data_IF_519237164119
#
_entry.id   IF_519237164119
#
_cell.length_a   1.000
_cell.length_b   1.000
_cell.length_c   1.000
_cell.angle_alpha   90.00
_cell.angle_beta   90.00
_cell.angle_gamma   90.00
#
_symmetry.space_group_name_H-M   'P 1'
#
loop_
_entity.id
_entity.type
_entity.pdbx_description
1 polymer ?
2 non-polymer ?
3 non-polymer ?
4 non-polymer ?
5 non-polymer ?
6 water ?
#
# COMPACT_ATOMS: atom_id res chain seq x y z
N UNK A 1 -18.21 -4.55 -33.57
CA UNK A 1 -17.57 -4.40 -32.24
C UNK A 1 -17.94 -3.07 -31.63
N UNK A 2 -17.74 -2.95 -30.31
CA UNK A 2 -17.84 -1.71 -29.59
C UNK A 2 -16.92 -1.67 -28.37
N UNK A 3 -16.54 -0.46 -28.01
CA UNK A 3 -15.71 -0.25 -26.83
C UNK A 3 -16.60 -0.43 -25.60
N UNK A 4 -16.23 -1.40 -24.76
CA UNK A 4 -16.92 -1.67 -23.51
C UNK A 4 -16.31 -0.91 -22.33
N UNK A 5 -14.99 -0.73 -22.39
CA UNK A 5 -14.25 0.03 -21.36
C UNK A 5 -13.02 0.64 -22.04
N UNK A 6 -12.59 1.80 -21.54
CA UNK A 6 -11.37 2.41 -22.05
C UNK A 6 -10.85 3.37 -20.99
N UNK A 7 -9.52 3.37 -20.85
CA UNK A 7 -8.85 4.41 -20.09
C UNK A 7 -7.44 4.56 -20.61
N UNK A 8 -6.89 5.77 -20.48
CA UNK A 8 -5.55 6.00 -21.03
C UNK A 8 -4.93 7.18 -20.32
N UNK A 9 -3.62 7.25 -20.37
CA UNK A 9 -2.94 8.36 -19.75
C UNK A 9 -1.44 8.14 -19.66
N UNK A 10 -0.83 8.79 -18.68
CA UNK A 10 0.63 8.71 -18.52
C UNK A 10 0.97 7.97 -17.23
N UNK A 11 1.85 6.97 -17.38
CA UNK A 11 2.34 6.16 -16.28
C UNK A 11 3.82 6.49 -16.02
N UNK A 12 4.29 6.13 -14.86
CA UNK A 12 5.69 6.18 -14.51
C UNK A 12 6.26 7.60 -14.56
N UNK A 13 5.47 8.58 -14.12
CA UNK A 13 5.92 9.97 -14.08
C UNK A 13 6.63 10.22 -12.75
N UNK A 14 7.95 10.32 -12.82
CA UNK A 14 8.73 10.58 -11.62
C UNK A 14 8.68 12.06 -11.26
N UNK A 15 8.42 12.40 -10.00
CA UNK A 15 8.26 13.79 -9.56
C UNK A 15 9.00 14.00 -8.25
N UNK A 16 9.86 15.03 -8.22
CA UNK A 16 10.47 15.49 -6.95
C UNK A 16 9.95 16.89 -6.69
N UNK A 17 9.75 17.22 -5.41
CA UNK A 17 9.49 18.59 -5.00
C UNK A 17 10.26 18.90 -3.72
N UNK A 18 10.82 20.11 -3.65
CA UNK A 18 11.48 20.59 -2.46
C UNK A 18 10.70 21.78 -1.88
N UNK A 19 10.66 21.84 -0.55
CA UNK A 19 10.24 22.99 0.22
C UNK A 19 11.45 23.55 0.93
N UNK A 20 11.64 24.86 0.80
CA UNK A 20 12.77 25.53 1.45
C UNK A 20 12.25 26.59 2.41
N UNK A 21 12.56 26.44 3.70
CA UNK A 21 12.25 27.48 4.66
C UNK A 21 13.44 28.44 4.69
N UNK A 22 13.22 29.64 4.17
CA UNK A 22 14.31 30.61 3.99
C UNK A 22 14.71 31.23 5.33
N UNK A 23 13.81 31.18 6.31
CA UNK A 23 14.09 31.68 7.67
C UNK A 23 15.02 30.74 8.41
N UNK A 24 14.68 29.46 8.41
CA UNK A 24 15.40 28.46 9.21
C UNK A 24 16.51 27.75 8.44
N UNK A 25 16.41 27.76 7.12
CA UNK A 25 17.33 26.99 6.28
C UNK A 25 16.91 25.52 6.08
N UNK A 26 15.86 25.09 6.75
CA UNK A 26 15.49 23.69 6.66
C UNK A 26 14.77 23.43 5.35
N UNK A 27 15.23 22.42 4.64
CA UNK A 27 14.62 21.98 3.38
C UNK A 27 14.00 20.61 3.58
N UNK A 28 12.91 20.38 2.86
CA UNK A 28 12.17 19.13 3.00
C UNK A 28 11.91 18.63 1.58
N UNK A 29 12.15 17.35 1.31
CA UNK A 29 11.97 16.82 -0.02
C UNK A 29 10.87 15.75 -0.08
N UNK A 30 10.29 15.63 -1.26
CA UNK A 30 9.22 14.69 -1.57
C UNK A 30 9.53 14.08 -2.91
N UNK A 31 9.41 12.76 -3.04
CA UNK A 31 9.59 12.13 -4.34
C UNK A 31 8.52 11.06 -4.51
N UNK A 32 7.99 11.00 -5.71
CA UNK A 32 6.84 10.19 -6.05
C UNK A 32 7.01 9.59 -7.44
N UNK A 33 6.24 8.56 -7.75
CA UNK A 33 5.97 8.14 -9.10
C UNK A 33 4.45 8.18 -9.28
N UNK A 34 4.00 8.85 -10.36
CA UNK A 34 2.58 9.14 -10.58
C UNK A 34 2.13 8.48 -11.87
N UNK A 35 0.87 7.97 -11.80
CA UNK A 35 0.13 7.51 -12.98
C UNK A 35 -1.23 8.19 -12.97
N UNK A 36 -1.62 8.77 -14.12
CA UNK A 36 -2.98 9.28 -14.28
C UNK A 36 -3.56 8.68 -15.53
N UNK A 37 -4.70 7.99 -15.36
CA UNK A 37 -5.48 7.45 -16.48
C UNK A 37 -6.89 8.04 -16.46
N UNK A 38 -7.30 8.47 -17.64
CA UNK A 38 -8.58 9.15 -17.84
C UNK A 38 -9.61 8.26 -18.53
N UNK A 39 -10.89 8.47 -18.19
CA UNK A 39 -12.02 7.91 -18.88
C UNK A 39 -12.97 9.01 -19.30
N UNK A 40 -13.76 8.73 -20.34
CA UNK A 40 -14.82 9.66 -20.69
C UNK A 40 -15.33 9.34 -22.09
N UNK A 41 -15.79 10.39 -22.77
CA UNK A 41 -16.36 10.25 -24.09
C UNK A 41 -15.23 10.20 -25.12
N UNK A 42 -14.48 9.11 -25.09
CA UNK A 42 -13.24 8.92 -25.82
C UNK A 42 -13.30 7.78 -26.83
N UNK A 43 -14.41 7.08 -26.90
CA UNK A 43 -14.45 5.88 -27.70
C UNK A 43 -14.10 6.12 -29.16
N UNK A 44 -14.42 7.30 -29.71
CA UNK A 44 -14.12 7.54 -31.13
C UNK A 44 -12.63 7.65 -31.44
N UNK A 45 -11.80 7.89 -30.43
CA UNK A 45 -10.35 7.81 -30.67
C UNK A 45 -9.92 6.39 -31.03
N UNK A 46 -10.64 5.39 -30.51
CA UNK A 46 -10.39 3.99 -30.81
C UNK A 46 -11.07 3.55 -32.10
N UNK A 47 -12.32 3.99 -32.32
CA UNK A 47 -13.14 3.41 -33.39
C UNK A 47 -13.06 4.16 -34.73
N UNK A 48 -12.71 5.46 -34.68
CA UNK A 48 -12.86 6.40 -35.79
C UNK A 48 -11.56 7.22 -36.05
N UNK A 49 -10.45 6.87 -35.41
CA UNK A 49 -9.22 7.67 -35.54
C UNK A 49 -9.49 9.13 -35.19
N UNK A 50 -10.38 9.39 -34.23
CA UNK A 50 -10.74 10.75 -33.81
C UNK A 50 -9.85 11.19 -32.66
N UNK A 51 -8.74 11.84 -32.98
CA UNK A 51 -7.83 12.29 -31.93
C UNK A 51 -8.30 13.54 -31.20
N UNK A 52 -9.40 14.16 -31.67
CA UNK A 52 -9.84 15.42 -31.05
C UNK A 52 -10.25 15.26 -29.59
N UNK A 53 -10.63 14.03 -29.25
CA UNK A 53 -11.12 13.73 -27.90
C UNK A 53 -9.98 13.34 -26.97
N UNK A 54 -8.75 13.28 -27.51
CA UNK A 54 -7.58 12.85 -26.74
C UNK A 54 -6.89 14.08 -26.12
N UNK A 55 -6.90 14.18 -24.80
CA UNK A 55 -5.96 15.01 -24.05
C UNK A 55 -4.65 14.23 -24.05
N UNK A 56 -3.63 14.70 -24.78
CA UNK A 56 -2.43 13.89 -25.02
C UNK A 56 -1.82 13.46 -23.70
N UNK A 57 -1.31 12.22 -23.67
CA UNK A 57 -0.59 11.78 -22.47
C UNK A 57 0.58 12.68 -22.14
N UNK A 58 1.20 13.28 -23.16
CA UNK A 58 2.28 14.26 -22.90
C UNK A 58 1.74 15.46 -22.11
N UNK A 59 0.50 15.91 -22.46
CA UNK A 59 -0.13 17.02 -21.77
C UNK A 59 -0.54 16.63 -20.34
N UNK A 60 -0.96 15.35 -20.15
CA UNK A 60 -1.24 14.83 -18.81
C UNK A 60 0.03 14.93 -17.95
N UNK A 61 1.17 14.53 -18.55
CA UNK A 61 2.46 14.64 -17.86
C UNK A 61 2.75 16.09 -17.44
N UNK A 62 2.61 17.01 -18.43
CA UNK A 62 2.83 18.43 -18.11
C UNK A 62 1.97 18.87 -16.93
N UNK A 63 0.70 18.43 -16.99
CA UNK A 63 -0.28 18.80 -15.96
C UNK A 63 0.11 18.31 -14.58
N UNK A 64 0.70 17.09 -14.50
CA UNK A 64 1.16 16.56 -13.22
C UNK A 64 2.22 17.53 -12.62
N UNK A 65 3.20 17.94 -13.45
CA UNK A 65 4.24 18.82 -12.94
C UNK A 65 3.68 20.21 -12.56
N UNK A 66 2.78 20.74 -13.38
CA UNK A 66 2.16 22.03 -13.09
C UNK A 66 1.39 21.99 -11.79
N UNK A 67 0.63 20.90 -11.61
CA UNK A 67 -0.18 20.74 -10.38
C UNK A 67 0.73 20.63 -9.16
N UNK A 68 1.85 19.90 -9.28
CA UNK A 68 2.81 19.81 -8.16
C UNK A 68 3.44 21.19 -7.88
N UNK A 69 3.64 22.03 -8.90
CA UNK A 69 4.20 23.37 -8.67
C UNK A 69 3.23 24.28 -7.91
N UNK A 70 1.93 24.09 -8.16
CA UNK A 70 0.88 25.01 -7.67
C UNK A 70 0.19 24.56 -6.41
N UNK A 71 0.51 23.37 -5.91
CA UNK A 71 -0.18 22.79 -4.77
C UNK A 71 0.74 21.98 -3.90
N UNK A 72 0.33 21.71 -2.67
CA UNK A 72 1.10 20.74 -1.88
C UNK A 72 1.05 19.36 -2.50
N UNK A 73 2.14 18.64 -2.37
CA UNK A 73 2.18 17.26 -2.83
C UNK A 73 1.93 16.25 -1.70
N UNK A 74 1.72 16.79 -0.49
CA UNK A 74 1.45 15.98 0.69
C UNK A 74 0.17 16.50 1.39
N UNK A 75 -0.57 15.62 2.07
CA UNK A 75 -0.49 14.17 1.95
C UNK A 75 -0.84 13.73 0.51
N UNK A 76 -0.40 12.55 0.09
CA UNK A 76 -0.63 12.13 -1.28
C UNK A 76 -2.12 11.97 -1.60
N UNK A 77 -2.93 11.63 -0.59
CA UNK A 77 -4.38 11.60 -0.78
C UNK A 77 -4.93 12.92 -1.28
N UNK A 78 -4.42 14.02 -0.72
CA UNK A 78 -4.83 15.34 -1.16
C UNK A 78 -4.31 15.67 -2.55
N UNK A 79 -3.03 15.47 -2.79
CA UNK A 79 -2.48 15.76 -4.09
C UNK A 79 -3.20 14.99 -5.19
N UNK A 80 -3.44 13.68 -4.96
CA UNK A 80 -4.15 12.90 -5.94
C UNK A 80 -5.58 13.39 -6.21
N UNK A 81 -6.25 13.84 -5.15
CA UNK A 81 -7.59 14.38 -5.31
C UNK A 81 -7.61 15.69 -6.10
N UNK A 82 -6.62 16.58 -5.83
CA UNK A 82 -6.53 17.82 -6.59
C UNK A 82 -6.28 17.50 -8.06
N UNK A 83 -5.32 16.60 -8.30
CA UNK A 83 -4.96 16.26 -9.66
C UNK A 83 -6.15 15.64 -10.44
N UNK A 84 -6.82 14.68 -9.79
CA UNK A 84 -7.92 14.04 -10.47
C UNK A 84 -9.11 14.98 -10.75
N UNK A 85 -9.40 15.82 -9.76
CA UNK A 85 -10.45 16.81 -9.90
C UNK A 85 -10.20 17.77 -11.07
N UNK A 86 -8.91 18.13 -11.25
CA UNK A 86 -8.56 19.03 -12.35
C UNK A 86 -9.03 18.46 -13.67
N UNK A 87 -8.78 17.17 -13.94
CA UNK A 87 -9.10 16.63 -15.26
C UNK A 87 -10.60 16.59 -15.52
N UNK A 88 -11.39 16.18 -14.54
CA UNK A 88 -12.83 16.13 -14.75
C UNK A 88 -13.48 17.49 -14.81
N UNK A 89 -12.89 18.49 -14.13
CA UNK A 89 -13.45 19.86 -14.22
C UNK A 89 -13.00 20.57 -15.50
N UNK A 90 -11.72 20.40 -15.89
CA UNK A 90 -11.18 21.16 -17.02
C UNK A 90 -11.80 20.70 -18.34
N UNK A 91 -12.04 19.38 -18.47
CA UNK A 91 -12.45 18.79 -19.74
C UNK A 91 -13.88 18.26 -19.59
N UNK A 92 -14.83 18.87 -20.29
CA UNK A 92 -16.23 18.50 -20.14
C UNK A 92 -16.38 17.00 -20.41
N UNK A 93 -15.71 16.50 -21.45
CA UNK A 93 -15.91 15.13 -21.91
C UNK A 93 -15.15 14.05 -21.15
N UNK A 94 -14.29 14.46 -20.21
CA UNK A 94 -13.59 13.53 -19.32
C UNK A 94 -14.42 13.41 -18.06
N UNK A 95 -14.76 12.16 -17.73
CA UNK A 95 -15.68 11.88 -16.61
C UNK A 95 -15.07 11.07 -15.48
N UNK A 96 -13.84 10.57 -15.63
CA UNK A 96 -13.16 9.98 -14.48
C UNK A 96 -11.66 10.14 -14.65
N UNK A 97 -10.99 10.31 -13.51
CA UNK A 97 -9.55 10.35 -13.47
C UNK A 97 -9.10 9.41 -12.37
N UNK A 98 -8.17 8.52 -12.75
CA UNK A 98 -7.67 7.49 -11.86
C UNK A 98 -6.20 7.80 -11.61
N UNK A 99 -5.90 8.20 -10.37
CA UNK A 99 -4.58 8.69 -10.01
C UNK A 99 -3.96 7.71 -9.01
N UNK A 100 -2.81 7.17 -9.43
CA UNK A 100 -2.04 6.29 -8.56
C UNK A 100 -0.73 7.00 -8.23
N UNK A 101 -0.39 7.04 -6.95
CA UNK A 101 0.87 7.66 -6.51
C UNK A 101 1.62 6.69 -5.60
N UNK A 102 2.89 6.49 -5.90
CA UNK A 102 3.82 5.77 -5.06
C UNK A 102 4.77 6.81 -4.46
N UNK A 103 4.84 6.92 -3.14
CA UNK A 103 5.71 7.87 -2.47
C UNK A 103 6.95 7.12 -2.00
N UNK A 104 8.12 7.65 -2.37
CA UNK A 104 9.44 7.09 -2.03
C UNK A 104 9.99 7.76 -0.78
N UNK A 105 10.71 7.00 0.05
CA UNK A 105 11.19 7.56 1.30
C UNK A 105 12.44 8.38 1.12
N UNK A 106 12.40 9.58 1.68
CA UNK A 106 13.59 10.43 1.87
C UNK A 106 13.55 10.90 3.30
N UNK A 107 14.21 10.17 4.18
CA UNK A 107 14.19 10.47 5.60
C UNK A 107 15.39 11.37 5.94
N UNK A 108 15.16 12.42 6.71
CA UNK A 108 16.22 13.37 7.03
C UNK A 108 17.32 12.63 7.81
N UNK A 109 18.56 12.89 7.40
CA UNK A 109 19.73 12.35 8.10
C UNK A 109 19.94 13.02 9.47
N UNK A 110 20.37 12.22 10.45
CA UNK A 110 20.91 12.74 11.69
C UNK A 110 22.42 12.63 11.59
N UNK A 111 23.09 13.76 11.78
CA UNK A 111 24.56 13.82 11.71
C UNK A 111 25.03 14.30 13.07
N UNK A 112 25.92 13.54 13.71
CA UNK A 112 26.39 13.87 15.06
C UNK A 112 25.20 14.18 15.98
N UNK A 113 24.13 13.39 15.85
CA UNK A 113 22.98 13.47 16.74
C UNK A 113 21.98 14.58 16.49
N UNK A 114 22.17 15.32 15.39
CA UNK A 114 21.34 16.48 15.05
C UNK A 114 20.75 16.32 13.64
N UNK A 115 19.46 16.65 13.48
CA UNK A 115 18.84 16.51 12.16
C UNK A 115 19.45 17.48 11.16
N UNK A 116 19.88 16.96 10.02
CA UNK A 116 20.53 17.81 9.04
C UNK A 116 19.49 18.61 8.22
N UNK A 117 19.77 19.90 7.92
CA UNK A 117 18.76 20.69 7.20
C UNK A 117 18.48 20.34 5.77
N UNK A 118 19.34 19.58 5.08
CA UNK A 118 19.10 19.36 3.65
C UNK A 118 19.71 18.07 3.08
N UNK A 119 19.84 17.05 3.94
CA UNK A 119 20.42 15.77 3.53
C UNK A 119 19.51 14.63 4.02
N UNK A 120 19.32 13.65 3.14
CA UNK A 120 18.30 12.62 3.30
C UNK A 120 18.83 11.26 2.89
N UNK A 121 18.21 10.23 3.45
CA UNK A 121 18.58 8.84 3.18
C UNK A 121 17.30 8.07 2.80
N UNK A 122 17.43 7.19 1.81
CA UNK A 122 16.37 6.25 1.50
C UNK A 122 16.45 5.12 2.57
N UNK A 123 15.78 5.33 3.73
CA UNK A 123 15.98 4.45 4.90
C UNK A 123 15.25 3.11 4.74
N UNK A 124 14.44 2.96 3.70
CA UNK A 124 13.70 1.71 3.44
C UNK A 124 13.16 1.77 2.01
N UNK A 125 13.01 0.66 1.26
CA UNK A 125 12.21 0.70 -0.03
C UNK A 125 10.72 0.57 0.24
N UNK A 126 10.32 0.50 1.51
CA UNK A 126 8.89 0.61 1.82
C UNK A 126 8.29 1.85 1.12
N UNK A 127 7.08 1.72 0.63
CA UNK A 127 6.35 2.78 -0.03
C UNK A 127 5.10 3.12 0.76
N UNK A 128 4.65 4.37 0.59
CA UNK A 128 3.34 4.82 0.94
C UNK A 128 2.62 5.17 -0.34
N UNK A 129 1.43 4.62 -0.56
CA UNK A 129 0.75 4.78 -1.84
C UNK A 129 -0.66 5.32 -1.67
N UNK A 130 -1.21 5.84 -2.76
CA UNK A 130 -2.63 6.08 -2.86
C UNK A 130 -3.14 5.69 -4.22
N UNK A 131 -4.43 5.34 -4.22
CA UNK A 131 -5.20 5.17 -5.40
C UNK A 131 -6.41 6.08 -5.26
N UNK A 132 -6.50 7.12 -6.09
CA UNK A 132 -7.58 8.13 -5.97
C UNK A 132 -8.38 8.09 -7.25
N UNK A 133 -9.64 7.65 -7.14
CA UNK A 133 -10.53 7.58 -8.30
C UNK A 133 -11.54 8.71 -8.19
N UNK A 134 -11.40 9.68 -9.06
CA UNK A 134 -12.29 10.84 -9.10
C UNK A 134 -13.28 10.63 -10.23
N UNK A 135 -14.56 10.45 -9.87
CA UNK A 135 -15.58 10.09 -10.83
C UNK A 135 -16.70 11.11 -10.85
N UNK A 136 -16.89 11.77 -12.00
CA UNK A 136 -17.77 12.91 -12.08
C UNK A 136 -19.15 12.47 -11.68
N UNK A 137 -19.72 13.23 -10.73
CA UNK A 137 -21.03 12.95 -10.22
C UNK A 137 -21.08 11.90 -9.10
N UNK A 138 -19.91 11.31 -8.79
CA UNK A 138 -19.84 10.23 -7.77
C UNK A 138 -18.66 10.40 -6.83
N UNK A 139 -18.10 11.58 -6.75
CA UNK A 139 -17.16 11.94 -5.73
C UNK A 139 -15.77 11.37 -5.95
N UNK A 140 -15.11 11.08 -4.85
CA UNK A 140 -13.71 10.73 -4.82
C UNK A 140 -13.58 9.52 -3.87
N UNK A 141 -13.07 8.42 -4.47
CA UNK A 141 -12.81 7.19 -3.72
C UNK A 141 -11.31 6.97 -3.59
N UNK A 142 -10.89 6.88 -2.34
CA UNK A 142 -9.49 6.83 -1.99
C UNK A 142 -9.18 5.50 -1.29
N UNK A 143 -8.14 4.81 -1.79
CA UNK A 143 -7.50 3.69 -1.09
C UNK A 143 -6.06 4.11 -0.80
N UNK A 144 -5.71 4.06 0.48
CA UNK A 144 -4.37 4.38 0.95
C UNK A 144 -3.64 3.10 1.32
N UNK A 145 -2.32 3.03 1.14
CA UNK A 145 -1.64 1.79 1.52
C UNK A 145 -0.20 2.03 1.91
N UNK A 146 0.35 1.05 2.63
CA UNK A 146 1.79 0.91 2.79
C UNK A 146 2.13 -0.43 2.17
N UNK A 147 3.31 -0.50 1.56
CA UNK A 147 3.76 -1.70 0.91
C UNK A 147 5.25 -1.84 0.98
N UNK A 148 5.76 -3.05 0.78
CA UNK A 148 7.19 -3.25 0.83
C UNK A 148 7.79 -3.12 2.22
N UNK A 149 6.99 -3.32 3.26
CA UNK A 149 7.49 -3.29 4.64
C UNK A 149 7.87 -4.72 5.01
N UNK A 150 9.17 -5.01 4.99
CA UNK A 150 9.69 -6.38 5.11
C UNK A 150 10.16 -6.61 6.53
N UNK A 151 9.58 -7.67 7.14
CA UNK A 151 9.78 -7.95 8.55
C UNK A 151 10.06 -9.44 8.76
N UNK A 152 10.66 -9.77 9.90
CA UNK A 152 10.90 -11.17 10.30
C UNK A 152 10.85 -11.24 11.79
N UNK A 153 10.24 -12.33 12.30
CA UNK A 153 10.41 -12.69 13.72
C UNK A 153 10.92 -14.10 13.79
N UNK A 154 11.78 -14.30 14.77
CA UNK A 154 12.58 -15.56 14.85
C UNK A 154 11.93 -16.64 15.69
N UNK A 155 10.85 -16.32 16.40
CA UNK A 155 10.11 -17.26 17.23
C UNK A 155 8.73 -16.64 17.44
N UNK A 156 7.90 -17.28 18.28
CA UNK A 156 6.54 -16.75 18.54
C UNK A 156 5.71 -16.72 17.25
N UNK A 157 5.90 -17.75 16.45
CA UNK A 157 5.03 -18.06 15.35
C UNK A 157 4.85 -19.57 15.36
N UNK A 158 3.62 -20.00 15.09
CA UNK A 158 3.22 -21.42 15.14
C UNK A 158 2.35 -21.73 13.93
N UNK A 159 2.26 -23.02 13.58
CA UNK A 159 1.27 -23.42 12.58
C UNK A 159 1.00 -24.93 12.75
N UNK A 160 -0.10 -25.19 13.43
CA UNK A 160 -0.55 -26.54 13.70
C UNK A 160 -2.08 -26.59 13.62
N UNK A 161 -2.63 -27.79 13.56
CA UNK A 161 -4.06 -27.96 13.54
C UNK A 161 -4.71 -27.73 12.17
N UNK A 162 -3.89 -27.66 11.13
CA UNK A 162 -4.38 -27.54 9.79
C UNK A 162 -4.90 -28.87 9.24
N UNK A 163 -5.69 -28.83 8.19
CA UNK A 163 -6.30 -30.02 7.58
C UNK A 163 -5.18 -30.96 7.11
N UNK A 164 -5.34 -32.26 7.39
CA UNK A 164 -4.35 -33.30 7.00
C UNK A 164 -5.07 -34.35 6.20
N UNK A 165 -4.66 -34.59 4.97
CA UNK A 165 -5.21 -35.66 4.16
C UNK A 165 -4.10 -36.22 3.27
N UNK A 166 -4.48 -36.93 2.22
CA UNK A 166 -3.49 -37.63 1.42
C UNK A 166 -2.60 -36.72 0.57
N UNK A 167 -2.89 -35.42 0.55
CA UNK A 167 -2.04 -34.41 -0.11
C UNK A 167 -1.08 -33.72 0.84
N UNK A 168 -1.12 -34.07 2.13
CA UNK A 168 -0.39 -33.32 3.14
C UNK A 168 0.90 -34.00 3.53
N UNK A 169 2.01 -33.28 3.44
CA UNK A 169 3.31 -33.65 4.00
C UNK A 169 3.80 -32.74 5.12
N UNK A 170 3.23 -31.52 5.23
CA UNK A 170 3.77 -30.53 6.15
C UNK A 170 3.68 -31.00 7.60
N UNK A 171 4.78 -30.87 8.34
CA UNK A 171 4.84 -31.12 9.78
C UNK A 171 4.19 -29.98 10.53
N UNK A 172 3.39 -30.28 11.53
CA UNK A 172 2.96 -29.25 12.48
C UNK A 172 4.17 -28.64 13.18
N UNK A 173 4.10 -27.36 13.51
CA UNK A 173 5.13 -26.71 14.28
C UNK A 173 4.55 -25.79 15.33
N UNK A 174 5.24 -25.75 16.47
CA UNK A 174 4.94 -24.88 17.58
C UNK A 174 5.98 -23.77 17.73
N UNK A 175 6.95 -23.69 16.81
CA UNK A 175 7.97 -22.63 16.90
C UNK A 175 8.66 -22.54 15.54
N UNK A 176 8.33 -21.50 14.80
CA UNK A 176 8.91 -21.27 13.48
C UNK A 176 9.24 -19.80 13.29
N UNK A 177 10.01 -19.56 12.23
CA UNK A 177 10.24 -18.20 11.73
C UNK A 177 8.99 -17.73 10.97
N UNK A 178 8.68 -16.45 11.09
CA UNK A 178 7.66 -15.85 10.23
C UNK A 178 8.28 -14.56 9.63
N UNK A 179 8.22 -14.50 8.30
CA UNK A 179 8.69 -13.31 7.57
C UNK A 179 7.71 -13.00 6.43
N UNK A 180 7.51 -11.69 6.22
CA UNK A 180 6.60 -11.24 5.18
C UNK A 180 7.03 -9.89 4.65
N UNK A 181 6.37 -9.50 3.54
CA UNK A 181 6.42 -8.15 2.97
C UNK A 181 4.99 -7.61 3.11
N UNK A 182 4.78 -6.64 4.00
CA UNK A 182 3.43 -6.20 4.29
C UNK A 182 2.91 -5.28 3.19
N UNK A 183 1.73 -5.60 2.66
CA UNK A 183 0.92 -4.73 1.80
C UNK A 183 -0.42 -4.58 2.53
N UNK A 184 -0.65 -3.38 3.05
CA UNK A 184 -1.87 -3.09 3.85
C UNK A 184 -2.55 -1.86 3.22
N UNK A 185 -3.86 -1.97 3.00
CA UNK A 185 -4.66 -0.95 2.35
C UNK A 185 -5.86 -0.59 3.20
N UNK A 186 -6.12 0.69 3.37
CA UNK A 186 -7.33 1.16 4.05
C UNK A 186 -8.13 1.98 3.06
N UNK A 187 -9.43 1.62 2.99
CA UNK A 187 -10.36 2.19 2.03
C UNK A 187 -11.25 3.22 2.76
N UNK A 188 -11.16 4.48 2.32
CA UNK A 188 -11.91 5.56 2.93
C UNK A 188 -13.37 5.56 2.50
N UNK A 189 -14.23 6.06 3.39
CA UNK A 189 -15.58 6.48 3.00
C UNK A 189 -15.47 7.34 1.73
N UNK A 190 -16.42 7.19 0.80
CA UNK A 190 -16.52 8.08 -0.34
C UNK A 190 -16.59 9.54 0.12
N UNK A 191 -15.80 10.37 -0.54
CA UNK A 191 -15.85 11.80 -0.34
C UNK A 191 -16.62 12.45 -1.48
N UNK A 192 -17.38 13.49 -1.16
CA UNK A 192 -18.26 14.07 -2.19
C UNK A 192 -17.53 14.90 -3.24
N UNK A 193 -16.29 15.31 -2.93
CA UNK A 193 -15.49 16.19 -3.75
C UNK A 193 -14.28 16.65 -3.01
N UNK A 194 -13.61 17.63 -3.59
CA UNK A 194 -12.34 18.07 -3.04
C UNK A 194 -12.50 18.79 -1.68
N UNK A 195 -13.62 19.50 -1.50
CA UNK A 195 -13.78 20.16 -0.21
C UNK A 195 -13.82 19.15 0.94
N UNK A 196 -14.56 18.06 0.75
CA UNK A 196 -14.62 17.08 1.81
C UNK A 196 -13.26 16.42 2.08
N UNK A 197 -12.51 16.14 1.02
CA UNK A 197 -11.18 15.60 1.22
C UNK A 197 -10.35 16.55 2.07
N UNK A 198 -10.38 17.85 1.70
CA UNK A 198 -9.57 18.86 2.38
C UNK A 198 -9.98 18.92 3.87
N UNK A 199 -11.27 18.74 4.15
CA UNK A 199 -11.75 18.80 5.53
C UNK A 199 -11.18 17.72 6.43
N UNK A 200 -10.65 16.66 5.82
CA UNK A 200 -10.11 15.53 6.58
C UNK A 200 -8.59 15.40 6.47
N UNK A 201 -7.93 16.43 5.94
CA UNK A 201 -6.52 16.28 5.61
C UNK A 201 -5.64 15.72 6.74
N UNK A 202 -5.77 16.21 7.98
CA UNK A 202 -4.86 15.63 9.02
C UNK A 202 -5.02 14.11 9.23
N UNK A 203 -6.21 13.61 8.93
CA UNK A 203 -6.46 12.18 9.14
C UNK A 203 -5.65 11.29 8.23
N UNK A 204 -5.18 11.81 7.11
CA UNK A 204 -4.43 10.93 6.20
C UNK A 204 -3.08 10.50 6.77
N UNK A 205 -2.23 11.46 7.16
CA UNK A 205 -0.96 11.10 7.76
C UNK A 205 -1.20 10.33 9.07
N UNK A 206 -2.20 10.73 9.86
CA UNK A 206 -2.43 10.07 11.15
C UNK A 206 -2.83 8.60 11.00
N UNK A 207 -3.63 8.31 9.98
CA UNK A 207 -4.12 6.96 9.75
C UNK A 207 -3.00 6.09 9.16
N UNK A 208 -2.17 6.65 8.26
CA UNK A 208 -1.00 5.93 7.81
C UNK A 208 -0.09 5.56 8.99
N UNK A 209 0.13 6.50 9.90
CA UNK A 209 1.00 6.23 11.05
C UNK A 209 0.36 5.14 11.94
N UNK A 210 -0.94 5.23 12.17
CA UNK A 210 -1.61 4.21 12.96
C UNK A 210 -1.47 2.82 12.28
N UNK A 211 -1.75 2.75 10.99
CA UNK A 211 -1.67 1.49 10.30
C UNK A 211 -0.28 0.90 10.42
N UNK A 212 0.77 1.68 10.25
CA UNK A 212 2.14 1.21 10.36
C UNK A 212 2.43 0.73 11.78
N UNK A 213 2.06 1.54 12.79
CA UNK A 213 2.31 1.22 14.19
C UNK A 213 1.63 -0.08 14.61
N UNK A 214 0.36 -0.20 14.24
CA UNK A 214 -0.40 -1.40 14.54
C UNK A 214 0.21 -2.63 13.86
N UNK A 215 0.57 -2.48 12.60
CA UNK A 215 1.19 -3.56 11.88
C UNK A 215 2.43 -4.07 12.63
N UNK A 216 3.33 -3.17 12.96
CA UNK A 216 4.59 -3.57 13.58
C UNK A 216 4.40 -4.15 14.97
N UNK A 217 3.59 -3.49 15.80
CA UNK A 217 3.40 -3.96 17.16
C UNK A 217 2.68 -5.30 17.19
N UNK A 218 1.64 -5.46 16.36
CA UNK A 218 0.94 -6.72 16.35
C UNK A 218 1.84 -7.86 15.82
N UNK A 219 2.58 -7.60 14.75
CA UNK A 219 3.53 -8.61 14.26
C UNK A 219 4.50 -9.01 15.37
N UNK A 220 5.07 -8.05 16.07
CA UNK A 220 6.09 -8.32 17.04
C UNK A 220 5.53 -9.02 18.27
N UNK A 221 4.29 -8.69 18.66
CA UNK A 221 3.78 -9.16 19.96
C UNK A 221 2.83 -10.36 19.85
N UNK A 222 2.23 -10.61 18.70
CA UNK A 222 1.29 -11.72 18.62
C UNK A 222 2.02 -13.06 18.55
N UNK A 223 1.71 -13.97 19.50
CA UNK A 223 2.25 -15.31 19.41
C UNK A 223 1.38 -16.03 18.39
N UNK A 224 1.82 -15.98 17.16
CA UNK A 224 0.91 -16.13 16.00
C UNK A 224 0.49 -17.57 15.75
N UNK A 225 -0.83 -17.75 15.62
CA UNK A 225 -1.40 -19.06 15.28
C UNK A 225 -1.35 -19.37 13.80
N UNK A 226 -1.20 -18.29 13.00
CA UNK A 226 -1.18 -18.40 11.54
C UNK A 226 -1.04 -16.95 11.03
N UNK A 227 -0.65 -16.83 9.76
CA UNK A 227 -0.67 -15.50 9.14
C UNK A 227 -2.08 -14.91 9.17
N UNK A 228 -3.07 -15.78 8.84
CA UNK A 228 -4.48 -15.41 8.85
C UNK A 228 -4.88 -14.74 10.17
N UNK A 229 -4.59 -15.40 11.29
CA UNK A 229 -5.02 -14.91 12.57
C UNK A 229 -4.36 -13.60 12.93
N UNK A 230 -3.06 -13.50 12.66
CA UNK A 230 -2.33 -12.27 12.98
C UNK A 230 -2.79 -11.07 12.15
N UNK A 231 -2.96 -11.29 10.85
CA UNK A 231 -3.33 -10.15 9.98
C UNK A 231 -4.75 -9.62 10.34
N UNK A 232 -5.64 -10.54 10.79
CA UNK A 232 -6.97 -10.13 11.15
C UNK A 232 -6.93 -9.20 12.36
N UNK A 233 -6.05 -9.51 13.32
CA UNK A 233 -5.90 -8.63 14.48
C UNK A 233 -5.44 -7.22 14.10
N UNK A 234 -4.52 -7.16 13.14
CA UNK A 234 -4.07 -5.88 12.65
C UNK A 234 -5.24 -5.06 12.10
N UNK A 235 -5.99 -5.71 11.23
CA UNK A 235 -7.09 -5.01 10.55
C UNK A 235 -8.16 -4.53 11.53
N UNK A 236 -8.52 -5.39 12.49
CA UNK A 236 -9.56 -5.00 13.42
C UNK A 236 -9.15 -3.78 14.26
N UNK A 237 -7.87 -3.72 14.59
CA UNK A 237 -7.39 -2.59 15.38
C UNK A 237 -7.38 -1.28 14.59
N UNK A 238 -6.98 -1.34 13.30
CA UNK A 238 -7.02 -0.15 12.49
C UNK A 238 -8.43 0.39 12.31
N UNK A 239 -9.37 -0.52 12.06
CA UNK A 239 -10.77 -0.12 11.95
C UNK A 239 -11.26 0.55 13.20
N UNK A 240 -10.85 0.04 14.35
CA UNK A 240 -11.28 0.62 15.63
C UNK A 240 -10.76 2.01 15.87
N UNK A 241 -9.68 2.37 15.19
CA UNK A 241 -9.00 3.64 15.45
C UNK A 241 -9.30 4.73 14.43
N UNK A 242 -10.04 4.42 13.35
CA UNK A 242 -10.42 5.46 12.38
C UNK A 242 -11.77 5.16 11.78
N UNK A 243 -12.78 5.91 12.23
CA UNK A 243 -14.14 5.60 11.79
C UNK A 243 -14.40 5.97 10.34
N UNK A 244 -13.56 6.82 9.73
CA UNK A 244 -13.76 7.17 8.33
C UNK A 244 -13.21 6.13 7.33
N UNK A 245 -12.55 5.09 7.87
CA UNK A 245 -12.18 3.87 7.10
C UNK A 245 -13.37 2.90 7.05
N UNK A 246 -13.64 2.33 5.88
CA UNK A 246 -14.67 1.31 5.76
C UNK A 246 -14.11 -0.11 5.80
N UNK A 247 -12.97 -0.32 5.15
CA UNK A 247 -12.35 -1.66 5.14
C UNK A 247 -10.84 -1.50 5.24
N UNK A 248 -10.21 -2.60 5.69
CA UNK A 248 -8.76 -2.78 5.70
C UNK A 248 -8.47 -4.10 5.02
N UNK A 249 -7.55 -4.06 4.07
CA UNK A 249 -7.13 -5.25 3.37
C UNK A 249 -5.64 -5.50 3.62
N UNK A 250 -5.28 -6.76 3.85
CA UNK A 250 -3.87 -7.17 3.91
C UNK A 250 -3.64 -8.20 2.82
N UNK A 251 -2.43 -8.14 2.24
CA UNK A 251 -1.94 -9.18 1.35
C UNK A 251 -0.52 -9.47 1.79
N UNK A 252 -0.30 -10.71 2.30
CA UNK A 252 0.93 -11.08 2.97
C UNK A 252 1.49 -12.36 2.37
N UNK A 253 2.70 -12.31 1.80
CA UNK A 253 3.40 -13.56 1.47
C UNK A 253 3.95 -14.20 2.74
N UNK A 254 3.95 -15.52 2.76
CA UNK A 254 4.65 -16.28 3.81
C UNK A 254 5.97 -16.69 3.22
N UNK A 255 7.03 -15.96 3.59
CA UNK A 255 8.37 -16.13 3.02
C UNK A 255 9.11 -17.19 3.82
N UNK A 256 9.11 -18.42 3.30
CA UNK A 256 9.47 -19.58 4.13
C UNK A 256 10.98 -19.65 4.39
N UNK A 257 11.31 -20.05 5.63
CA UNK A 257 12.68 -20.31 6.04
C UNK A 257 12.69 -21.78 6.48
N UNK A 258 13.36 -22.64 5.70
CA UNK A 258 13.34 -24.08 5.98
C UNK A 258 14.46 -24.49 6.89
N UNK A 259 14.14 -25.40 7.82
CA UNK A 259 15.20 -26.05 8.58
C UNK A 259 16.09 -26.88 7.63
N UNK A 260 17.33 -27.08 8.07
CA UNK A 260 18.31 -27.88 7.35
C UNK A 260 18.81 -29.01 8.25
N UNK A 261 18.42 -30.22 7.89
CA UNK A 261 18.88 -31.42 8.60
C UNK A 261 20.34 -31.68 8.22
N UNK A 262 21.24 -31.56 9.20
CA UNK A 262 22.66 -31.79 9.00
C UNK A 262 23.14 -33.08 9.69
N UNK A 263 22.19 -33.93 10.16
CA UNK A 263 22.55 -35.10 10.97
C UNK A 263 23.34 -36.15 10.22
N UNK A 264 23.31 -36.09 8.90
CA UNK A 264 24.14 -36.91 8.04
C UNK A 264 25.62 -36.60 8.08
N UNK A 265 25.95 -35.40 8.58
CA UNK A 265 27.32 -34.94 8.70
C UNK A 265 27.70 -34.89 10.18
N UNK A 266 28.48 -35.88 10.61
CA UNK A 266 29.07 -35.92 11.95
C UNK A 266 27.99 -35.79 13.06
N UNK A 267 26.77 -36.25 12.76
CA UNK A 267 25.70 -36.18 13.75
C UNK A 267 25.29 -34.78 14.16
N UNK A 268 25.60 -33.78 13.31
CA UNK A 268 25.27 -32.40 13.68
C UNK A 268 23.75 -32.25 13.87
N UNK A 269 23.38 -31.57 14.95
CA UNK A 269 22.00 -31.33 15.32
C UNK A 269 21.60 -29.89 15.02
N UNK A 270 20.73 -29.76 14.02
CA UNK A 270 20.29 -28.45 13.53
C UNK A 270 18.80 -28.43 13.21
N UNK A 271 18.04 -29.27 13.89
CA UNK A 271 16.59 -29.23 13.75
C UNK A 271 15.92 -29.06 15.12
N UNK A 272 14.65 -28.70 15.07
CA UNK A 272 13.88 -28.53 16.31
C UNK A 272 14.57 -27.55 17.25
N UNK A 273 14.73 -27.91 18.50
CA UNK A 273 15.29 -26.99 19.49
C UNK A 273 16.73 -26.60 19.14
N UNK A 274 17.40 -27.40 18.32
CA UNK A 274 18.78 -27.08 17.95
C UNK A 274 18.93 -26.39 16.61
N UNK A 275 17.80 -25.97 16.02
CA UNK A 275 17.85 -25.29 14.71
C UNK A 275 18.43 -23.89 14.83
N UNK A 276 19.56 -23.71 14.17
CA UNK A 276 20.22 -22.40 14.14
C UNK A 276 20.38 -21.90 12.72
N UNK A 277 20.73 -22.76 11.76
CA UNK A 277 21.01 -22.37 10.38
C UNK A 277 19.85 -22.83 9.52
N UNK A 278 19.30 -21.90 8.76
CA UNK A 278 18.11 -22.14 7.93
C UNK A 278 18.39 -21.72 6.48
N UNK A 279 17.60 -22.30 5.58
CA UNK A 279 17.62 -21.98 4.14
C UNK A 279 16.42 -21.14 3.79
N UNK A 280 16.60 -19.80 3.64
CA UNK A 280 15.51 -18.96 3.09
C UNK A 280 15.10 -19.45 1.73
N UNK A 281 13.81 -19.60 1.51
CA UNK A 281 13.29 -20.06 0.22
C UNK A 281 12.81 -18.86 -0.60
N UNK A 282 13.34 -18.68 -1.80
CA UNK A 282 12.88 -17.60 -2.66
C UNK A 282 11.48 -17.85 -3.20
N UNK A 283 11.21 -19.09 -3.59
CA UNK A 283 9.91 -19.47 -4.08
C UNK A 283 9.77 -20.98 -3.83
N UNK A 284 8.54 -21.51 -3.82
CA UNK A 284 7.31 -20.76 -3.81
C UNK A 284 7.07 -20.10 -2.45
N UNK A 285 5.93 -19.39 -2.34
CA UNK A 285 5.58 -18.74 -1.09
C UNK A 285 4.07 -18.83 -0.89
N UNK A 286 3.68 -19.01 0.39
CA UNK A 286 2.29 -18.81 0.68
C UNK A 286 1.90 -17.38 0.36
N UNK A 287 0.61 -17.19 0.08
CA UNK A 287 0.07 -15.83 -0.15
C UNK A 287 -1.31 -15.80 0.50
N UNK A 288 -1.43 -14.93 1.50
CA UNK A 288 -2.61 -14.88 2.38
C UNK A 288 -3.22 -13.44 2.30
N UNK A 289 -4.54 -13.45 1.98
CA UNK A 289 -5.27 -12.20 1.75
C UNK A 289 -6.54 -12.15 2.59
N UNK A 290 -6.88 -10.95 3.05
CA UNK A 290 -8.25 -10.74 3.53
C UNK A 290 -8.58 -9.27 3.55
N UNK A 291 -9.88 -9.05 3.43
CA UNK A 291 -10.51 -7.72 3.53
C UNK A 291 -11.47 -7.76 4.71
N UNK A 292 -11.23 -6.87 5.67
CA UNK A 292 -11.99 -6.83 6.92
C UNK A 292 -12.80 -5.52 6.94
N UNK A 293 -14.08 -5.64 7.32
CA UNK A 293 -14.93 -4.47 7.51
C UNK A 293 -15.63 -4.60 8.83
N UNK A 294 -16.53 -3.67 9.11
CA UNK A 294 -17.23 -3.74 10.39
C UNK A 294 -18.46 -4.63 10.26
N UNK A 295 -18.78 -5.23 11.38
CA UNK A 295 -19.79 -6.29 11.44
C UNK A 295 -21.16 -5.64 11.35
N UNK A 296 -22.12 -6.41 10.83
CA UNK A 296 -23.55 -6.06 10.87
C UNK A 296 -24.45 -7.27 11.24
N UNK A 297 -23.84 -8.39 11.65
CA UNK A 297 -24.61 -9.52 12.18
C UNK A 297 -25.14 -9.17 13.55
N UNK A 298 -26.43 -9.45 13.78
CA UNK A 298 -27.13 -9.18 15.06
C UNK A 298 -27.63 -10.44 15.79
N UNK A 299 -27.79 -11.55 15.04
CA UNK A 299 -27.92 -12.91 15.59
C UNK A 299 -26.91 -13.92 14.95
N UNK A 300 -26.79 -15.09 15.58
CA UNK A 300 -25.85 -16.16 15.16
C UNK A 300 -24.41 -15.67 15.04
N UNK A 301 -23.92 -15.07 16.12
CA UNK A 301 -22.85 -14.07 16.01
C UNK A 301 -21.46 -14.72 15.79
X LIG B 1 0.41 -19.21 8.62
X LIG B 1 0.29 -20.06 7.74
X LIG B 1 -0.94 -20.18 7.07
X LIG B 1 -1.22 -20.95 5.98
X LIG B 1 -2.37 -21.09 5.58
X LIG B 1 1.31 -20.94 7.42
X LIG B 1 1.16 -21.67 6.38
X LIG B 1 1.86 -22.77 5.95
X LIG B 1 3.12 -23.23 6.55
X LIG B 1 0.01 -21.60 5.33
X LIG B 1 0.43 -20.45 4.47
X LIG B 1 1.80 -20.58 3.91
X LIG B 1 0.01 -22.84 4.56
X LIG B 1 1.19 -23.46 4.95
X LIG B 1 1.62 -24.52 4.48
X LIG C 1 -0.68 -21.17 24.15
X LIG C 1 0.17 -21.67 22.99
X LIG C 1 1.15 -20.70 22.56
X LIG C 1 -0.81 -21.93 21.84
X LIG C 1 1.01 -22.85 23.48
X LIG C 1 2.02 -23.37 22.45
X LIG C 1 2.89 -24.35 23.02
X LIG C 1 1.19 -23.97 21.36
X LIG D 1 2.12 -20.51 3.68
X LIG D 1 1.29 -19.70 4.03
X LIG E 1 -0.94 -20.13 6.88
X LIG E 1 0.27 -20.06 7.63
X LIG E 1 0.39 -19.25 8.54
X LIG E 1 1.26 -21.00 7.38
X LIG E 1 1.00 -21.89 6.46
X LIG E 1 -0.19 -22.01 5.69
X LIG E 1 -1.23 -21.08 5.90
X LIG E 1 -2.31 -21.06 5.30
X LIG E 1 -0.16 -23.03 4.82
X LIG E 1 1.10 -23.63 4.93
X LIG E 1 1.79 -22.89 5.99
X LIG E 1 3.17 -23.17 6.41
X LIG E 1 1.58 -24.57 4.31
#
# INVERSE_FOLDING_TARGET
SAVKAARYGKDNVRVYKVHKDEKTGVQTVYEMTVCVLLEGEIETSYTKADNSVIVATDSIKNTIYITAKQNPVTPPELFGSILGTHFIEKYNHIHAAHVNIVCHRWTRMDIDGKPHPHSFIRDSEEKRNVQVDVVEGKGIDIKSSLSGLTVLKSTNSQFWGFLRDEYTTLKETWDRILSTDVDATWQWKNFSGLQEVRSHVPKFDATWATAREVTLKTFAEDNSASVQATMYKMAEQILARQQLIETVEYSLPNKHYFEIDLSWHKGLQNTGKNAEVFAPQSDPNGLIKCTVGRSSLKSKL
XDS O4 C4 N2 C3 O3 N3 C5 N C C2 O1 O2 N1 C1 O
MPD C1 C2 O2 CM C3 C4 O4 C5
OXY O1 O2
MUA N1 C2 O2 N3 C4 C5 C6 O6 N7 C8 N9 C10 O8
#
